data_IF_961355931256
#
_entry.id   IF_961355931256
#
_cell.length_a   1.000
_cell.length_b   1.000
_cell.length_c   1.000
_cell.angle_alpha   90.00
_cell.angle_beta   90.00
_cell.angle_gamma   90.00
#
_symmetry.space_group_name_H-M   'P 1'
#
loop_
_entity.id
_entity.type
_entity.pdbx_description
1 polymer ?
#
# COMPACT_ATOMS: atom_id res chain seq x y z
N UNK A 1 18.44 -32.65 25.51
CA UNK A 1 16.98 -32.30 26.09
C UNK A 1 16.58 -31.52 25.47
N UNK A 2 15.72 -31.46 24.24
CA UNK A 2 14.62 -30.84 23.49
C UNK A 2 13.09 -30.60 24.76
N UNK A 3 12.84 -29.29 25.00
CA UNK A 3 11.40 -28.59 25.12
C UNK A 3 10.85 -28.42 23.79
N UNK A 4 9.89 -28.76 23.68
CA UNK A 4 9.06 -27.57 23.67
C UNK A 4 7.54 -27.95 23.04
N UNK A 5 7.50 -29.39 22.60
CA UNK A 5 5.98 -29.29 22.10
C UNK A 5 4.57 -29.10 22.58
N UNK A 6 4.83 -29.70 24.02
CA UNK A 6 3.76 -29.40 25.38
C UNK A 6 3.74 -27.90 25.40
N UNK A 7 4.47 -26.84 25.58
CA UNK A 7 4.54 -25.52 25.97
C UNK A 7 3.99 -24.79 24.28
N UNK A 8 3.84 -25.24 23.04
CA UNK A 8 3.18 -24.76 21.99
C UNK A 8 2.05 -25.07 22.22
N UNK A 9 1.61 -26.35 22.55
CA UNK A 9 0.30 -27.00 22.40
C UNK A 9 -0.47 -26.13 23.66
N UNK A 10 -0.56 -25.81 24.84
CA UNK A 10 -0.79 -24.93 25.70
C UNK A 10 -0.97 -23.69 25.28
N UNK A 11 0.13 -23.35 24.76
CA UNK A 11 -0.36 -21.91 23.99
C UNK A 11 -1.07 -21.22 23.38
N UNK A 12 -1.15 -22.79 22.33
CA UNK A 12 -2.33 -22.62 21.52
C UNK A 12 -3.90 -22.88 22.02
N UNK A 13 -4.10 -23.83 22.78
CA UNK A 13 -5.21 -23.24 24.38
C UNK A 13 -5.53 -22.72 24.54
N UNK A 14 -4.39 -21.57 25.18
CA UNK A 14 -4.08 -20.50 25.65
C UNK A 14 -4.79 -19.47 24.64
N UNK A 15 -4.83 -19.36 23.30
CA UNK A 15 -4.70 -18.34 22.36
C UNK A 15 -6.00 -19.38 21.86
N UNK A 16 -6.73 -20.10 21.81
CA UNK A 16 -8.29 -20.58 21.36
C UNK A 16 -9.07 -19.99 22.26
N UNK A 17 -8.73 -20.11 23.55
CA UNK A 17 -9.33 -20.13 25.04
C UNK A 17 -9.47 -17.90 25.45
N UNK A 18 -8.62 -17.72 24.75
CA UNK A 18 -8.10 -16.12 25.15
C UNK A 18 -9.06 -15.27 24.02
N UNK A 19 -10.26 -16.34 23.26
CA UNK A 19 -11.01 -15.27 22.82
C UNK A 19 -11.49 -14.32 22.47
N UNK A 20 -10.24 -13.32 21.65
CA UNK A 20 -10.03 -12.29 21.07
C UNK A 20 -11.34 -12.24 20.16
N UNK A 21 -12.27 -12.13 19.90
CA UNK A 21 -13.39 -11.42 19.43
C UNK A 21 -12.06 -10.85 17.98
N UNK A 22 -11.82 -11.18 16.80
CA UNK A 22 -11.20 -10.90 15.95
C UNK A 22 -11.89 -9.30 15.93
N UNK A 23 -11.27 -8.41 15.97
CA UNK A 23 -11.83 -7.14 15.57
C UNK A 23 -12.15 -7.40 13.96
N UNK A 24 -13.89 -6.87 13.78
CA UNK A 24 -14.33 -6.76 12.70
C UNK A 24 -13.17 -6.36 11.67
N UNK A 25 -12.86 -7.37 10.83
CA UNK A 25 -11.56 -7.07 9.81
C UNK A 25 -12.28 -5.29 9.15
N UNK A 26 -11.25 -4.34 8.86
CA UNK A 26 -11.79 -3.08 8.60
C UNK A 26 -11.61 -3.39 7.39
N UNK A 27 -12.72 -2.67 6.42
CA UNK A 27 -12.78 -2.65 5.13
C UNK A 27 -11.00 -2.52 4.26
N UNK A 28 -10.86 -3.32 3.20
CA UNK A 28 -9.67 -3.07 2.36
C UNK A 28 -9.37 -1.71 2.02
N UNK A 29 -10.26 -1.20 2.03
CA UNK A 29 -10.14 0.52 2.17
C UNK A 29 -9.35 1.29 2.98
N UNK A 30 -10.08 0.70 4.09
CA UNK A 30 -9.38 1.58 5.38
C UNK A 30 -8.49 0.91 5.58
N UNK A 31 -7.45 0.22 4.96
CA UNK A 31 -6.33 -0.52 5.59
C UNK A 31 -5.45 0.51 5.04
N UNK A 32 -4.47 0.66 6.10
CA UNK A 32 -3.27 1.83 5.70
C UNK A 32 -2.92 1.92 4.11
N UNK A 33 -1.88 1.11 3.85
CA UNK A 33 -1.22 1.01 2.24
C UNK A 33 -2.27 0.21 1.41
N UNK A 34 -3.11 -0.42 1.84
CA UNK A 34 -4.20 -1.21 0.52
C UNK A 34 -5.21 0.52 -0.10
N UNK A 35 -5.48 1.01 0.91
CA UNK A 35 -6.92 1.95 0.90
C UNK A 35 -6.28 3.30 0.54
N UNK A 36 -4.66 3.64 0.44
CA UNK A 36 -3.65 4.91 -0.07
C UNK A 36 -3.99 4.44 -1.28
N UNK A 37 -3.82 3.90 -2.27
CA UNK A 37 -3.82 3.94 -3.91
C UNK A 37 -5.10 4.32 -3.88
N UNK A 38 -6.61 3.65 -3.63
CA UNK A 38 -7.66 3.25 -3.57
C UNK A 38 -8.35 4.91 -3.46
N UNK A 39 -7.91 5.59 -2.83
CA UNK A 39 -7.86 7.01 -1.83
C UNK A 39 -7.83 7.82 -3.41
N UNK A 40 -6.32 7.81 -3.33
CA UNK A 40 -5.68 8.51 -4.56
C UNK A 40 -5.83 8.47 -6.07
N UNK A 41 -6.63 7.31 -6.62
CA UNK A 41 -7.28 7.75 -7.51
C UNK A 41 -8.40 8.08 -7.73
N UNK A 42 -9.10 7.78 -6.68
CA UNK A 42 -10.24 8.94 -6.79
C UNK A 42 -10.07 10.23 -6.27
N UNK A 43 -9.33 10.81 -6.25
CA UNK A 43 -8.66 12.06 -5.63
C UNK A 43 -8.71 12.61 -7.55
N UNK A 44 -8.23 12.10 -8.21
CA UNK A 44 -7.74 12.39 -9.90
C UNK A 44 -8.38 11.48 -11.00
N UNK A 45 -9.29 10.40 -11.12
CA UNK A 45 -10.37 9.65 -11.39
C UNK A 45 -11.51 9.20 -10.99
N UNK A 46 -12.70 8.40 -12.10
CA UNK A 46 -13.47 7.91 -12.02
C UNK A 46 -13.21 6.46 -11.87
N UNK A 47 -13.45 6.51 -10.64
CA UNK A 47 -13.24 4.59 -10.08
C UNK A 47 -13.75 3.32 -11.00
N UNK A 48 -15.08 3.55 -11.28
CA UNK A 48 -15.81 2.78 -12.16
C UNK A 48 -14.88 2.43 -13.57
N UNK A 49 -14.52 3.51 -14.14
CA UNK A 49 -13.43 3.38 -15.37
C UNK A 49 -12.34 3.14 -15.07
N UNK A 50 -11.74 3.57 -14.06
CA UNK A 50 -10.34 3.01 -13.59
C UNK A 50 -10.22 1.68 -13.51
N UNK A 51 -11.08 1.25 -12.88
CA UNK A 51 -11.41 -0.54 -12.33
C UNK A 51 -12.19 -1.51 -13.47
N UNK A 52 -12.32 -0.63 -14.83
CA UNK A 52 -13.56 -1.46 -15.96
C UNK A 52 -12.51 -2.16 -16.90
N UNK A 53 -10.97 -2.10 -16.89
CA UNK A 53 -10.16 -3.37 -17.30
C UNK A 53 -10.12 -4.17 -16.22
N UNK A 54 -10.08 -4.39 -15.33
CA UNK A 54 -9.85 -5.36 -14.35
C UNK A 54 -10.97 -6.53 -14.35
N UNK A 55 -12.06 -5.62 -14.63
CA UNK A 55 -13.43 -6.83 -14.41
C UNK A 55 -13.06 -7.41 -16.24
N UNK A 56 -12.75 -6.96 -17.32
CA UNK A 56 -12.52 -7.78 -18.06
C UNK A 56 -11.35 -8.82 -17.92
N UNK A 57 -10.77 -8.77 -16.73
CA UNK A 57 -9.95 -9.71 -16.77
C UNK A 57 -10.27 -10.58 -15.58
N UNK A 58 -11.07 -10.43 -15.45
CA UNK A 58 -11.60 -11.03 -13.83
C UNK A 58 -11.36 -10.72 -12.78
N UNK A 59 -10.78 -9.70 -12.57
CA UNK A 59 -10.17 -9.12 -11.21
C UNK A 59 -10.85 -8.29 -10.61
N UNK A 60 -10.46 -7.95 -9.21
CA UNK A 60 -11.27 -6.96 -8.12
C UNK A 60 -10.11 -6.07 -8.39
N UNK A 61 -11.18 -4.40 -7.87
CA UNK A 61 -10.40 -3.49 -7.29
C UNK A 61 -9.48 -3.42 -6.19
N UNK A 62 -9.65 -4.53 -5.14
CA UNK A 62 -9.19 -5.18 -4.10
C UNK A 62 -8.17 -5.95 -4.40
N UNK A 63 -7.56 -6.22 -6.00
CA UNK A 63 -6.77 -7.04 -5.96
C UNK A 63 -5.68 -6.35 -6.39
N UNK A 64 -5.85 -5.13 -7.51
CA UNK A 64 -4.56 -3.89 -7.98
C UNK A 64 -4.63 -3.51 -6.70
N UNK A 65 -5.41 -2.57 -5.99
CA UNK A 65 -5.19 -1.90 -4.60
C UNK A 65 -4.05 -2.74 -3.52
N UNK A 66 -4.05 -4.56 -3.54
CA UNK A 66 -3.24 -5.31 -3.05
C UNK A 66 -1.68 -5.26 -3.65
N UNK A 67 -1.89 -5.23 -4.72
CA UNK A 67 -0.77 -5.19 -5.35
C UNK A 67 0.13 -4.19 -5.28
N UNK A 68 -0.75 -2.96 -5.62
CA UNK A 68 -0.13 -1.54 -5.36
C UNK A 68 0.55 -0.80 -3.65
N UNK A 69 0.22 -1.91 -2.97
CA UNK A 69 0.62 -1.87 -1.61
C UNK A 69 1.56 -2.69 -1.08
N UNK A 70 1.62 -3.80 -2.08
CA UNK A 70 2.60 -4.65 -1.82
C UNK A 70 4.36 -3.92 -2.41
N UNK A 71 3.88 -3.17 -4.04
CA UNK A 71 4.95 -2.50 -4.52
C UNK A 71 5.50 -1.49 -3.71
N UNK A 72 4.47 -0.91 -3.07
CA UNK A 72 4.90 0.37 -2.35
C UNK A 72 5.65 0.44 -1.25
N UNK A 73 5.11 -0.99 -0.40
CA UNK A 73 6.01 -1.66 0.80
C UNK A 73 7.73 -2.13 0.82
N UNK A 74 7.38 -2.55 -0.79
CA UNK A 74 8.57 -2.86 -1.19
C UNK A 74 9.48 -2.24 -1.59
N UNK A 75 9.18 -1.09 -2.19
CA UNK A 75 10.37 -0.07 -2.63
C UNK A 75 10.32 1.01 -1.54
N UNK A 76 9.66 0.93 -0.51
CA UNK A 76 9.99 1.63 0.65
C UNK A 76 10.63 3.15 0.37
N UNK A 77 9.51 3.73 -0.16
CA UNK A 77 9.47 5.61 -0.68
C UNK A 77 9.53 5.81 0.89
N UNK A 78 9.88 6.87 0.94
CA UNK A 78 10.15 7.79 1.79
C UNK A 78 8.37 8.31 2.81
N UNK A 79 7.49 8.55 2.08
CA UNK A 79 6.05 8.22 2.44
C UNK A 79 6.19 6.89 3.46
N UNK A 80 5.90 5.88 3.06
CA UNK A 80 5.94 4.14 3.91
C UNK A 80 7.08 4.28 4.74
N UNK A 81 8.36 4.73 4.78
CA UNK A 81 9.01 4.93 6.06
C UNK A 81 8.19 5.48 7.04
N UNK A 82 7.96 7.34 6.60
CA UNK A 82 7.53 7.99 7.45
C UNK A 82 6.34 7.24 8.18
N UNK A 83 5.07 6.74 7.70
CA UNK A 83 4.09 6.10 7.94
C UNK A 83 3.98 5.13 8.83
N UNK A 84 5.12 3.72 8.48
CA UNK A 84 4.86 2.73 8.76
C UNK A 84 6.05 2.11 9.82
N UNK A 85 6.71 2.60 9.33
CA UNK A 85 7.96 2.74 10.31
C UNK A 85 8.18 3.84 11.63
N UNK A 86 7.20 4.56 11.64
CA UNK A 86 7.14 5.92 12.48
C UNK A 86 9.04 6.36 12.46
N UNK A 87 9.53 7.06 11.28
CA UNK A 87 10.41 7.37 11.03
C UNK A 87 10.32 8.96 11.47
N UNK A 88 10.98 9.70 11.95
CA UNK A 88 10.97 11.03 11.82
C UNK A 88 11.74 11.46 10.06
N UNK A 89 11.81 11.10 9.18
CA UNK A 89 12.20 11.34 7.98
C UNK A 89 10.63 11.85 7.55
N UNK A 90 11.38 13.23 6.93
CA UNK A 90 10.14 13.92 5.78
C UNK A 90 9.63 13.04 5.04
N UNK A 91 8.20 12.68 4.55
CA UNK A 91 7.73 12.10 3.85
C UNK A 91 7.82 12.45 2.51
N UNK A 92 8.59 13.96 2.31
CA UNK A 92 8.27 14.34 0.78
C UNK A 92 9.10 13.75 -0.27
N UNK A 93 9.05 13.92 -1.25
CA UNK A 93 9.17 13.53 -2.66
C UNK A 93 10.87 14.27 -2.49
N UNK A 94 11.90 13.18 -2.94
CA UNK A 94 12.99 13.63 -2.58
C UNK A 94 13.66 14.78 -3.63
N UNK A 95 12.78 14.47 -4.92
CA UNK A 95 13.22 15.25 -6.20
C UNK A 95 12.39 16.39 -6.24
N UNK A 96 11.27 16.48 -6.21
CA UNK A 96 10.28 18.03 -6.36
C UNK A 96 10.07 18.60 -5.35
N UNK A 97 9.91 17.65 -4.22
CA UNK A 97 9.79 18.43 -2.87
C UNK A 97 8.24 18.96 -2.36
N UNK A 98 7.32 18.71 -2.94
CA UNK A 98 5.92 18.73 -2.84
C UNK A 98 4.98 18.12 -2.14
N UNK A 99 4.91 16.24 -3.02
CA UNK A 99 4.26 16.19 -2.84
C UNK A 99 4.84 14.63 -1.70
N UNK A 100 3.76 13.66 -1.57
CA UNK A 100 4.70 12.94 -0.07
C UNK A 100 5.43 11.75 -1.55
N UNK A 101 6.36 11.29 -1.31
CA UNK A 101 6.87 10.17 -1.50
C UNK A 101 6.49 9.10 -2.04
N UNK A 102 5.02 8.66 -2.96
CA UNK A 102 4.62 7.15 -3.52
C UNK A 102 5.49 6.72 -4.57
N UNK A 103 5.55 5.46 -4.94
CA UNK A 103 5.50 4.90 -6.08
C UNK A 103 4.42 5.62 -6.95
N UNK A 104 3.72 6.15 -7.27
CA UNK A 104 2.63 7.08 -7.94
C UNK A 104 3.04 8.16 -8.52
N UNK A 105 3.10 8.80 -7.27
CA UNK A 105 4.14 10.10 -7.15
C UNK A 105 5.47 10.46 -7.89
N UNK A 106 6.31 9.51 -7.51
CA UNK A 106 7.24 8.84 -8.84
C UNK A 106 7.44 8.83 -9.74
N UNK A 107 6.25 7.62 -10.75
CA UNK A 107 5.92 7.41 -11.79
C UNK A 107 4.88 8.50 -12.47
N UNK A 108 4.03 9.36 -11.90
CA UNK A 108 3.06 9.92 -12.76
C UNK A 108 2.84 11.13 -12.01
N UNK A 109 3.31 11.61 -10.83
CA UNK A 109 2.66 12.80 -10.25
C UNK A 109 4.17 14.13 -9.90
N UNK A 110 5.14 13.44 -10.08
CA UNK A 110 6.42 13.78 -9.96
C UNK A 110 7.27 14.97 -11.06
N UNK A 111 6.80 16.08 -11.07
CA UNK A 111 7.06 17.22 -11.64
C UNK A 111 8.69 16.92 -12.94
N UNK A 112 9.27 16.83 -11.71
CA UNK A 112 10.77 16.57 -11.91
C UNK A 112 10.95 15.48 -12.74
N UNK A 113 10.04 14.39 -12.79
CA UNK A 113 10.87 13.17 -13.72
C UNK A 113 9.33 13.03 -14.96
N UNK A 114 7.81 13.31 -14.49
CA UNK A 114 6.96 13.27 -15.72
C UNK A 114 7.20 14.31 -16.48
N UNK A 115 8.01 15.78 -16.41
CA UNK A 115 8.03 16.51 -17.30
C UNK A 115 9.09 16.58 -17.63
N UNK A 116 10.20 15.66 -17.60
CA UNK A 116 10.97 15.61 -18.28
C UNK A 116 11.08 13.81 -19.39
N UNK A 117 10.55 12.83 -18.69
CA UNK A 117 10.11 12.15 -19.27
C UNK A 117 8.93 11.94 -20.96
N UNK A 118 8.08 12.84 -20.94
CA UNK A 118 7.35 12.85 -21.67
C UNK A 118 7.67 13.65 -23.14
N UNK A 119 8.98 14.56 -22.74
CA UNK A 119 9.91 15.37 -23.83
C UNK A 119 10.92 14.34 -24.85
N UNK A 120 11.45 13.16 -23.90
CA UNK A 120 12.30 12.15 -24.43
C UNK A 120 11.55 11.29 -25.10
N UNK A 121 10.11 10.79 -25.01
CA UNK A 121 9.53 9.52 -25.48
C UNK A 121 8.64 10.07 -26.80
N UNK A 122 8.84 11.57 -27.41
CA UNK A 122 8.52 11.72 -28.68
C UNK A 122 9.93 12.36 -29.24
N UNK A 123 10.85 12.14 -29.07
CA UNK A 123 12.38 12.07 -29.99
C UNK A 123 12.71 10.66 -30.71
#
# INVERSE_FOLDING_TARGET
>A
MAPRDGALRECLRQWKLSGKEEPEEPSWEEKTLLGMYHRQIAEVADMSKSYQWLERAGLKDSTEALIMGAQEQALSARAIKAQLYHTRQDPRCKLCKEGPETVQHLTAGCKTLAGKAYMECYN
#
